data_IF_099719725698
#
_entry.id   IF_099719725698
#
_cell.length_a   1.000
_cell.length_b   1.000
_cell.length_c   1.000
_cell.angle_alpha   90.00
_cell.angle_beta   90.00
_cell.angle_gamma   90.00
#
_symmetry.space_group_name_H-M   'P 1'
#
loop_
_entity.id
_entity.type
_entity.pdbx_description
1 polymer ?
#
# COMPACT_ATOMS: atom_id res chain seq x y z
N UNK A 1 6.37 52.60 39.75
CA UNK A 1 7.19 51.43 40.05
C UNK A 1 6.31 50.10 40.53
N UNK A 2 6.06 49.14 39.99
CA UNK A 2 7.29 48.26 39.13
C UNK A 2 6.89 47.07 39.94
N UNK A 3 5.93 46.13 39.81
CA UNK A 3 5.55 45.03 39.98
C UNK A 3 6.55 43.96 39.78
N UNK A 4 7.96 43.40 40.07
CA UNK A 4 8.77 42.99 39.98
C UNK A 4 8.41 41.50 40.75
N UNK A 5 8.34 40.64 40.17
CA UNK A 5 8.48 39.00 40.03
C UNK A 5 6.85 38.60 41.16
N UNK A 6 6.05 38.80 39.68
CA UNK A 6 5.43 37.45 39.74
C UNK A 6 6.29 36.20 39.03
N UNK A 7 7.23 35.38 39.87
CA UNK A 7 7.05 34.13 39.33
C UNK A 7 5.96 33.74 38.90
N UNK A 8 5.88 32.92 37.50
CA UNK A 8 4.58 33.23 36.84
C UNK A 8 4.17 31.49 37.59
N UNK A 9 2.56 31.72 37.91
CA UNK A 9 2.01 30.59 38.57
C UNK A 9 1.85 29.36 37.45
N UNK A 10 2.23 28.39 38.15
CA UNK A 10 1.81 26.82 37.63
C UNK A 10 0.66 27.14 36.29
N UNK A 11 -0.32 27.51 36.73
CA UNK A 11 -1.45 27.80 35.75
C UNK A 11 -1.02 28.73 34.99
N UNK A 12 -0.50 29.87 35.13
CA UNK A 12 0.04 30.55 33.87
C UNK A 12 0.94 30.06 32.83
N UNK A 13 1.99 29.25 33.56
CA UNK A 13 3.06 28.38 32.67
C UNK A 13 2.30 27.47 31.72
N UNK A 14 1.42 26.93 32.15
CA UNK A 14 0.22 25.52 31.40
C UNK A 14 -0.63 26.77 30.61
N UNK A 15 -1.27 27.58 31.06
CA UNK A 15 -2.11 28.83 30.22
C UNK A 15 -1.27 29.32 28.93
N UNK A 16 -0.30 29.69 29.13
CA UNK A 16 0.90 29.66 28.14
C UNK A 16 1.26 28.95 26.97
N UNK A 17 1.46 27.64 27.27
CA UNK A 17 1.88 26.56 26.82
C UNK A 17 0.53 26.02 26.24
N UNK A 18 -0.72 25.85 26.43
CA UNK A 18 -1.88 25.90 26.17
C UNK A 18 -1.84 26.99 24.79
N UNK A 19 -1.48 28.22 24.97
CA UNK A 19 -1.72 29.04 23.72
C UNK A 19 -1.31 29.38 22.70
N UNK A 20 0.69 28.98 23.31
CA UNK A 20 1.33 28.36 22.37
C UNK A 20 1.56 27.58 21.31
N UNK A 21 0.78 26.47 21.80
CA UNK A 21 0.80 24.89 21.14
C UNK A 21 -1.10 25.25 20.06
N UNK A 22 -1.67 26.34 20.63
CA UNK A 22 -2.80 26.29 19.68
C UNK A 22 -2.91 27.16 18.44
N UNK A 23 -1.49 28.13 18.94
CA UNK A 23 -1.56 29.42 17.93
C UNK A 23 0.02 28.79 16.96
N UNK A 24 0.52 28.19 17.25
CA UNK A 24 1.56 27.26 16.72
C UNK A 24 1.19 25.95 15.77
N UNK A 25 0.40 25.23 16.55
CA UNK A 25 -0.33 24.15 15.79
C UNK A 25 -0.99 24.39 14.23
N UNK A 26 -1.37 25.68 14.69
CA UNK A 26 -2.18 26.17 13.09
C UNK A 26 -0.92 27.02 12.10
N UNK A 27 -0.01 27.61 12.93
CA UNK A 27 0.96 28.03 11.72
C UNK A 27 2.12 27.01 10.94
N UNK A 28 2.43 25.76 12.07
CA UNK A 28 3.46 24.80 11.22
C UNK A 28 2.68 24.04 9.76
N UNK A 29 1.60 24.38 9.96
CA UNK A 29 1.67 23.77 8.67
C UNK A 29 1.79 24.62 7.06
N UNK A 30 1.94 25.75 7.86
CA UNK A 30 1.77 27.09 6.19
C UNK A 30 3.34 27.42 6.14
N UNK A 31 4.52 27.05 6.23
CA UNK A 31 6.24 27.07 6.89
C UNK A 31 7.00 26.31 6.04
N UNK A 32 6.63 25.53 4.83
CA UNK A 32 7.70 24.79 3.91
C UNK A 32 7.99 26.23 2.90
N UNK A 33 9.94 26.22 2.94
CA UNK A 33 10.29 26.07 1.76
C UNK A 33 11.95 25.74 1.97
N UNK A 34 12.18 24.65 1.60
CA UNK A 34 13.52 24.61 0.40
C UNK A 34 14.31 25.41 0.30
N UNK A 35 15.49 25.16 1.03
CA UNK A 35 16.99 25.58 0.32
C UNK A 35 17.54 24.41 -0.09
N UNK A 36 17.92 24.95 -1.15
CA UNK A 36 18.70 24.22 -2.39
C UNK A 36 19.63 25.15 -2.01
N UNK A 37 20.78 24.94 -1.30
CA UNK A 37 22.08 25.84 -1.19
C UNK A 37 23.06 25.20 -1.64
N UNK A 38 23.70 25.43 -3.15
CA UNK A 38 24.46 24.51 -4.06
C UNK A 38 26.18 24.54 -3.46
N UNK A 39 26.63 23.75 -3.76
CA UNK A 39 28.14 23.26 -4.33
C UNK A 39 29.05 24.50 -3.67
N UNK A 40 30.09 23.17 -3.34
CA UNK A 40 31.58 23.66 -2.52
C UNK A 40 32.55 21.85 -3.06
N UNK A 41 33.01 22.20 -3.75
CA UNK A 41 33.47 21.05 -4.38
C UNK A 41 34.60 20.48 -2.99
N UNK A 42 34.60 18.86 -2.96
CA UNK A 42 35.54 18.39 -2.63
C UNK A 42 35.81 17.51 -3.35
N UNK A 43 36.95 16.67 -3.71
CA UNK A 43 37.89 15.52 -4.14
C UNK A 43 37.04 14.51 -4.08
N UNK A 44 37.51 14.09 -5.58
CA UNK A 44 37.00 12.85 -6.05
C UNK A 44 38.41 11.66 -5.50
N UNK A 45 38.53 10.95 -4.62
CA UNK A 45 39.34 9.69 -4.93
C UNK A 45 38.49 8.52 -4.80
N UNK A 46 38.98 7.41 -5.75
CA UNK A 46 38.11 6.21 -6.06
C UNK A 46 38.34 5.18 -4.73
N UNK A 47 36.98 4.90 -4.28
CA UNK A 47 36.50 4.02 -3.40
C UNK A 47 35.45 2.79 -4.37
N UNK A 48 36.09 1.94 -4.08
CA UNK A 48 34.84 0.37 -5.01
C UNK A 48 33.71 1.07 -4.07
N UNK A 49 32.81 1.62 -4.03
CA UNK A 49 31.24 1.31 -3.36
C UNK A 49 30.53 0.51 -4.02
N UNK A 50 30.67 -0.58 -4.32
CA UNK A 50 29.51 -1.23 -4.90
C UNK A 50 28.52 -1.49 -3.10
N UNK A 51 27.54 -0.01 -3.25
CA UNK A 51 26.01 0.04 -2.32
C UNK A 51 25.88 1.41 -2.49
N UNK A 52 24.21 1.15 -2.59
CA UNK A 52 23.29 2.57 -2.52
C UNK A 52 23.73 3.95 -3.43
N UNK A 53 22.67 3.84 -4.89
CA UNK A 53 22.10 4.57 -5.24
C UNK A 53 20.69 4.12 -5.01
N UNK A 54 20.44 4.49 -3.91
CA UNK A 54 19.18 5.36 -3.19
C UNK A 54 18.41 6.30 -3.91
N UNK A 55 17.61 6.23 -4.63
CA UNK A 55 17.25 7.63 -5.02
C UNK A 55 16.54 8.25 -3.81
N UNK A 56 16.58 9.47 -3.17
CA UNK A 56 15.83 10.13 -2.19
C UNK A 56 14.13 10.11 -2.88
N UNK A 57 13.72 9.76 -3.58
CA UNK A 57 13.07 9.54 -4.11
C UNK A 57 12.25 8.32 -3.97
N UNK A 58 12.84 7.14 -3.70
CA UNK A 58 12.25 5.87 -3.84
C UNK A 58 11.59 5.05 -1.98
N UNK A 59 12.35 6.45 -1.23
CA UNK A 59 11.74 6.14 0.22
C UNK A 59 10.58 6.73 0.18
N UNK A 60 9.88 7.93 -0.57
CA UNK A 60 8.24 8.38 -0.60
C UNK A 60 7.39 7.20 -1.08
N UNK A 61 7.91 6.39 -2.12
CA UNK A 61 7.23 5.18 -2.32
C UNK A 61 7.33 3.79 -1.90
N UNK A 62 6.38 3.31 -1.24
CA UNK A 62 5.91 2.34 -0.16
C UNK A 62 5.40 1.50 -1.23
N UNK A 63 5.83 0.70 -1.61
CA UNK A 63 5.54 -0.92 -1.70
C UNK A 63 4.99 -1.64 -0.94
N UNK A 64 3.63 -1.92 -0.80
CA UNK A 64 3.06 -2.19 0.03
C UNK A 64 3.07 -4.23 -0.85
N UNK A 65 3.58 -4.61 -1.43
CA UNK A 65 3.75 -6.01 -1.92
C UNK A 65 3.89 -7.11 -0.88
N UNK A 66 4.59 -7.18 0.27
CA UNK A 66 4.52 -7.80 1.14
C UNK A 66 3.21 -8.27 2.36
N UNK A 67 2.87 -8.94 2.52
CA UNK A 67 1.86 -9.22 3.62
C UNK A 67 2.33 -9.32 4.96
N UNK A 68 2.15 -7.79 5.81
CA UNK A 68 2.59 -7.83 7.11
C UNK A 68 1.74 -8.98 8.47
N UNK A 69 2.04 -9.84 8.27
CA UNK A 69 1.77 -10.47 9.07
C UNK A 69 2.26 -10.96 10.36
N UNK A 70 2.06 -9.37 11.01
CA UNK A 70 2.25 -8.88 12.45
C UNK A 70 1.10 -8.57 13.38
N UNK A 71 0.62 -10.07 13.92
CA UNK A 71 -0.46 -9.65 15.06
C UNK A 71 0.62 -9.39 16.59
N UNK A 72 1.23 -8.62 16.15
CA UNK A 72 1.83 -8.02 17.83
C UNK A 72 0.74 -7.06 18.17
N UNK A 73 0.17 -7.60 19.44
CA UNK A 73 -0.85 -7.05 19.97
C UNK A 73 -0.38 -5.84 20.41
N UNK A 74 -0.97 -4.64 19.76
CA UNK A 74 -0.26 -3.41 20.29
C UNK A 74 -0.53 -3.07 21.51
N UNK A 75 0.41 -1.99 22.87
CA UNK A 75 -0.08 -2.00 23.53
C UNK A 75 -1.16 -1.80 23.91
N UNK A 76 -2.35 -2.52 24.51
CA UNK A 76 -3.81 -2.23 24.96
C UNK A 76 -3.87 -0.64 25.95
N UNK A 77 -4.09 0.56 25.48
CA UNK A 77 -4.35 1.54 26.33
C UNK A 77 -5.17 1.37 27.58
N UNK A 78 -4.42 0.90 28.50
CA UNK A 78 -5.31 0.73 29.61
C UNK A 78 -6.03 1.94 30.47
N UNK A 79 -7.30 2.29 29.43
CA UNK A 79 -8.21 2.74 30.33
C UNK A 79 -8.68 2.42 31.43
N UNK A 80 -8.32 2.69 32.90
CA UNK A 80 -8.67 2.31 33.62
C UNK A 80 -9.97 2.08 33.96
N UNK A 81 -10.68 1.15 33.82
CA UNK A 81 -12.36 1.17 33.64
C UNK A 81 -12.87 0.58 35.19
N UNK A 82 -13.47 1.67 35.49
CA UNK A 82 -14.47 1.07 37.27
C UNK A 82 -15.01 0.51 36.73
N UNK A 83 -15.64 -0.87 37.52
CA UNK A 83 -16.59 -1.56 36.85
C UNK A 83 -17.87 -0.69 36.90
N UNK A 84 -18.72 -0.41 35.52
CA UNK A 84 -20.11 0.01 35.35
C UNK A 84 -20.84 -1.23 35.92
N UNK A 85 -21.90 -1.22 36.84
CA UNK A 85 -23.28 -1.83 36.93
C UNK A 85 -23.84 -2.86 35.78
N UNK A 86 -23.25 -3.74 35.47
CA UNK A 86 -24.35 -5.28 34.19
C UNK A 86 -25.96 -4.07 34.33
N UNK A 87 -25.53 -3.35 33.42
CA UNK A 87 -27.17 -2.89 32.93
C UNK A 87 -27.02 -4.15 31.43
N UNK A 88 -28.28 -5.20 31.43
CA UNK A 88 -28.52 -5.63 30.50
C UNK A 88 -28.40 -5.11 29.23
N UNK A 89 -27.78 -5.48 28.84
CA UNK A 89 -27.50 -4.93 27.20
C UNK A 89 -28.49 -5.61 26.50
N UNK A 90 -29.67 -5.11 26.43
CA UNK A 90 -30.54 -5.41 25.41
C UNK A 90 -29.71 -4.92 24.17
N UNK A 91 -29.74 -5.75 23.13
CA UNK A 91 -28.91 -5.92 21.88
C UNK A 91 -29.78 -4.89 20.90
N UNK A 92 -29.27 -3.74 21.31
CA UNK A 92 -30.15 -1.88 20.71
C UNK A 92 -29.23 -2.20 19.77
N UNK A 93 -29.50 -2.63 18.87
CA UNK A 93 -28.87 -1.96 17.46
C UNK A 93 -28.18 -0.40 17.65
N UNK A 94 -26.72 -0.30 17.74
CA UNK A 94 -26.86 0.93 17.33
C UNK A 94 -26.59 1.93 16.00
N UNK A 95 -26.63 0.55 15.39
CA UNK A 95 -27.17 1.69 13.94
C UNK A 95 -28.23 1.57 13.58
N UNK A 96 -29.04 3.04 13.19
CA UNK A 96 -29.80 3.12 12.18
C UNK A 96 -30.16 2.20 11.44
N UNK A 97 -31.44 1.81 11.01
CA UNK A 97 -31.97 0.98 9.91
C UNK A 97 -31.24 1.63 8.30
N UNK A 98 -31.50 2.78 8.61
CA UNK A 98 -30.67 3.69 7.03
C UNK A 98 -29.25 3.74 6.92
N UNK A 99 -28.86 3.84 7.87
CA UNK A 99 -27.85 3.29 7.99
C UNK A 99 -26.86 2.16 7.65
N UNK A 100 -27.62 1.16 7.85
CA UNK A 100 -27.21 -0.16 7.97
C UNK A 100 -28.10 -0.86 6.53
N UNK A 101 -28.70 -0.05 5.76
CA UNK A 101 -29.04 -0.25 4.60
C UNK A 101 -28.12 0.26 3.46
N UNK A 102 -27.74 1.55 3.65
CA UNK A 102 -27.17 2.28 2.98
C UNK A 102 -25.13 1.52 3.23
N UNK A 103 -24.66 1.39 3.67
CA UNK A 103 -23.86 0.20 4.10
C UNK A 103 -23.64 -1.09 3.71
N UNK A 104 -24.83 -1.65 3.53
CA UNK A 104 -24.89 -2.93 2.64
C UNK A 104 -25.29 -2.42 1.05
N UNK A 105 -25.88 -1.42 0.59
CA UNK A 105 -26.18 -1.18 -0.53
C UNK A 105 -24.96 -0.61 -1.03
N UNK A 106 -23.59 -0.14 -0.40
CA UNK A 106 -22.64 0.41 -0.84
C UNK A 106 -21.61 -0.81 -1.20
N UNK A 107 -21.53 -1.62 0.22
CA UNK A 107 -20.94 -2.65 -0.03
C UNK A 107 -21.48 -4.11 -1.66
N UNK A 108 -23.13 -3.55 -1.45
CA UNK A 108 -23.14 -4.56 -2.34
C UNK A 108 -22.90 -4.11 -4.32
N UNK A 109 -22.94 -2.76 -4.11
CA UNK A 109 -22.42 -1.99 -5.44
C UNK A 109 -21.01 -2.53 -5.50
N UNK A 110 -19.66 -2.17 -4.71
CA UNK A 110 -18.34 -2.89 -4.29
C UNK A 110 -18.27 -4.04 -5.16
N UNK A 111 -19.08 -4.81 -4.59
CA UNK A 111 -19.19 -6.42 -5.08
C UNK A 111 -19.79 -6.91 -6.21
N UNK A 112 -20.50 -6.26 -6.65
CA UNK A 112 -21.57 -5.94 -8.24
C UNK A 112 -20.06 -5.78 -9.15
N UNK A 113 -18.94 -4.75 -8.78
CA UNK A 113 -18.38 -4.24 -9.56
C UNK A 113 -16.37 -5.26 -9.63
N UNK A 114 -16.82 -6.02 -8.10
CA UNK A 114 -15.89 -7.17 -8.59
C UNK A 114 -16.34 -8.43 -9.65
N UNK A 115 -15.39 -8.10 -10.84
CA UNK A 115 -15.87 -9.17 -12.18
C UNK A 115 -15.53 -10.53 -11.44
N UNK A 116 -16.19 -11.13 -10.78
CA UNK A 116 -15.93 -12.90 -10.68
C UNK A 116 -15.38 -13.31 -12.16
N UNK A 117 -14.74 -13.84 -12.96
CA UNK A 117 -14.31 -13.97 -13.59
C UNK A 117 -14.97 -15.68 -13.69
N UNK A 118 -16.05 -15.74 -15.08
CA UNK A 118 -16.38 -16.98 -15.27
C UNK A 118 -15.61 -17.46 -16.66
N UNK A 119 -14.77 -18.39 -16.62
CA UNK A 119 -13.93 -18.82 -17.47
C UNK A 119 -14.60 -18.91 -18.78
N UNK A 120 -13.92 -17.84 -19.69
CA UNK A 120 -14.26 -17.36 -21.32
C UNK A 120 -14.71 -16.11 -21.45
N UNK A 121 -15.34 -15.43 -20.53
CA UNK A 121 -15.94 -14.01 -21.30
C UNK A 121 -14.60 -13.14 -21.39
N UNK A 122 -14.41 -12.67 -22.50
CA UNK A 122 -13.50 -11.35 -23.35
C UNK A 122 -13.34 -10.50 -22.77
N UNK A 123 -14.47 -9.42 -21.29
CA UNK A 123 -14.16 -9.33 -20.66
C UNK A 123 -13.41 -8.94 -19.52
N UNK A 124 -12.82 -9.91 -19.75
CA UNK A 124 -11.34 -10.19 -18.84
C UNK A 124 -10.19 -9.54 -19.11
N UNK A 125 -8.88 -8.78 -18.68
CA UNK A 125 -7.83 -8.96 -18.77
C UNK A 125 -7.20 -10.48 -19.59
N UNK A 126 -7.69 -10.86 -19.11
CA UNK A 126 -7.08 -12.20 -19.27
C UNK A 126 -7.77 -12.73 -20.54
N UNK A 127 -8.94 -12.61 -20.68
CA UNK A 127 -9.82 -13.19 -21.67
C UNK A 127 -8.70 -11.73 -23.22
N UNK A 128 -8.73 -10.54 -23.09
CA UNK A 128 -8.04 -9.53 -23.84
C UNK A 128 -6.68 -10.06 -24.11
N UNK A 129 -5.95 -10.49 -23.12
CA UNK A 129 -4.49 -11.06 -23.25
C UNK A 129 -4.48 -12.04 -24.34
N UNK A 130 -5.01 -12.83 -23.99
CA UNK A 130 -5.63 -14.62 -24.45
C UNK A 130 -6.01 -14.35 -25.98
N UNK A 131 -7.00 -13.39 -26.68
CA UNK A 131 -7.03 -12.92 -27.61
C UNK A 131 -6.06 -12.50 -28.43
N UNK A 132 -5.35 -11.87 -27.84
CA UNK A 132 -4.14 -10.72 -28.53
C UNK A 132 -3.06 -12.33 -28.25
N UNK A 133 -2.62 -13.07 -28.15
CA UNK A 133 -1.60 -14.19 -27.82
C UNK A 133 -1.51 -15.26 -28.81
N UNK A 134 -3.08 -15.67 -28.77
CA UNK A 134 -4.05 -16.50 -30.01
C UNK A 134 -3.17 -16.19 -31.42
N UNK A 135 -3.45 -15.13 -31.91
CA UNK A 135 -2.79 -15.24 -33.63
C UNK A 135 -1.43 -15.40 -33.53
N UNK A 136 -0.82 -14.66 -32.45
CA UNK A 136 1.16 -14.89 -32.53
C UNK A 136 1.43 -16.12 -31.93
N UNK A 137 0.88 -16.85 -31.44
CA UNK A 137 1.03 -18.36 -31.25
C UNK A 137 1.06 -18.79 -32.34
N UNK A 138 0.02 -19.03 -32.91
CA UNK A 138 -0.55 -19.66 -33.96
C UNK A 138 0.44 -19.64 -35.34
N UNK A 139 0.97 -18.71 -35.35
CA UNK A 139 1.62 -18.45 -36.10
C UNK A 139 3.28 -19.42 -35.96
N UNK A 140 3.32 -18.91 -34.63
CA UNK A 140 4.64 -19.11 -34.12
C UNK A 140 4.71 -21.00 -34.11
N UNK A 141 3.41 -21.53 -33.88
CA UNK A 141 3.01 -22.42 -34.55
C UNK A 141 3.03 -23.07 -35.75
N UNK A 142 2.84 -22.66 -36.37
CA UNK A 142 2.73 -22.70 -38.25
C UNK A 142 3.85 -22.89 -38.64
N UNK A 143 4.99 -21.41 -38.34
CA UNK A 143 6.08 -21.99 -38.87
C UNK A 143 7.10 -23.08 -37.94
N UNK A 144 7.09 -23.47 -36.63
CA UNK A 144 8.13 -23.82 -36.11
C UNK A 144 7.93 -25.54 -35.47
N UNK A 145 6.23 -26.07 -35.86
CA UNK A 145 5.76 -27.22 -35.61
C UNK A 145 6.21 -27.96 -36.17
N UNK A 146 6.36 -27.67 -37.60
CA UNK A 146 6.32 -28.67 -38.77
C UNK A 146 7.91 -29.14 -38.41
N UNK A 147 8.93 -28.41 -38.44
CA UNK A 147 10.38 -29.08 -38.24
C UNK A 147 10.96 -29.72 -37.01
N UNK A 148 9.87 -29.16 -35.86
CA UNK A 148 9.89 -30.03 -34.35
C UNK A 148 9.83 -31.55 -34.69
N UNK A 149 8.08 -31.59 -35.47
CA UNK A 149 8.06 -32.77 -35.55
C UNK A 149 8.81 -34.18 -36.49
N UNK A 150 9.09 -33.20 -37.77
CA UNK A 150 9.96 -33.80 -38.75
C UNK A 150 11.26 -34.54 -38.03
N UNK A 151 12.03 -33.88 -37.19
CA UNK A 151 13.25 -34.17 -36.21
C UNK A 151 12.79 -35.42 -35.08
N UNK A 152 11.46 -35.33 -34.68
CA UNK A 152 10.62 -36.07 -33.98
C UNK A 152 10.55 -37.72 -34.50
N UNK A 153 10.03 -37.50 -35.55
CA UNK A 153 9.50 -38.28 -36.44
C UNK A 153 11.10 -39.10 -36.79
N UNK A 154 11.91 -38.22 -37.25
CA UNK A 154 12.70 -39.19 -37.86
C UNK A 154 14.22 -39.83 -37.05
N UNK A 155 13.83 -39.48 -36.10
CA UNK A 155 14.16 -40.13 -34.26
C UNK A 155 13.90 -41.21 -33.73
N UNK A 156 12.28 -41.62 -34.10
CA UNK A 156 11.44 -42.58 -34.23
C UNK A 156 11.96 -43.34 -35.12
N UNK A 157 11.90 -43.15 -35.96
CA UNK A 157 12.10 -44.06 -37.50
C UNK A 157 13.89 -44.90 -37.28
N UNK A 158 14.55 -44.25 -37.06
CA UNK A 158 15.82 -44.49 -36.64
C UNK A 158 15.66 -45.60 -35.66
N UNK A 159 14.83 -45.10 -34.45
CA UNK A 159 14.83 -46.04 -33.52
C UNK A 159 14.42 -47.30 -34.21
N UNK A 160 13.20 -47.37 -34.77
CA UNK A 160 12.60 -48.60 -35.19
C UNK A 160 13.24 -49.08 -36.34
N UNK A 161 14.08 -48.61 -36.79
CA UNK A 161 14.93 -49.34 -38.27
C UNK A 161 15.96 -50.09 -37.34
N UNK A 162 15.90 -49.67 -36.61
CA UNK A 162 17.08 -50.66 -35.64
C UNK A 162 18.68 -50.21 -36.31
N UNK A 163 19.01 -48.88 -35.89
CA UNK A 163 20.45 -48.59 -35.71
C UNK A 163 20.62 -48.23 -34.46
#
# INVERSE_FOLDING_TARGET
MGDMSKEPSMEDILSSIKRIIAEEGEEAVQTLPRRVRGEAAQKVRPVPVAEAMSDPASDEVLELTDEVAVEEPMPAHRTSRTPRPVAEQEDASILSVESEVAARHSLSALSSMLVTPKEGEDNTLDGLVRSMLKPMLKEWLDARLPQMVEDMVAKEIARITGR
#
